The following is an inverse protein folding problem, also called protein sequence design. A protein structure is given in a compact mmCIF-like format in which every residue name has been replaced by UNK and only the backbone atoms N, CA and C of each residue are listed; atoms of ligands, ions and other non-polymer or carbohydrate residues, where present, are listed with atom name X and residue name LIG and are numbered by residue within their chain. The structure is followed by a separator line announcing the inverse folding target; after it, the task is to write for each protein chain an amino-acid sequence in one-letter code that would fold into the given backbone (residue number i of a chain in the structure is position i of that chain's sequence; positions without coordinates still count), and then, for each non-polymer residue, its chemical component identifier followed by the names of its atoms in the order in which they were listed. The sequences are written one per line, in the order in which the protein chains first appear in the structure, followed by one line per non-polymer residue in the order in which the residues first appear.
data_IF_798213218482
#
_entry.id   IF_798213218482
#
_cell.length_a   1.000
_cell.length_b   1.000
_cell.length_c   1.000
_cell.angle_alpha   90.00
_cell.angle_beta   90.00
_cell.angle_gamma   90.00
#
_symmetry.space_group_name_H-M   'P 1'
#
loop_
_entity.id
_entity.type
_entity.pdbx_description
1 polymer ?
#
# COMPACT_ATOMS: atom_id res chain seq x y z
N UNK A 1 19.55 1.39 23.58
CA UNK A 1 18.37 2.03 22.52
C UNK A 1 17.48 1.65 22.47
N UNK A 2 16.59 1.68 23.43
CA UNK A 2 15.23 0.67 22.73
C UNK A 2 14.18 1.29 21.90
N UNK A 3 15.05 0.31 20.83
CA UNK A 3 13.73 0.32 19.74
C UNK A 3 12.35 0.68 19.90
N UNK A 4 11.71 1.40 20.04
CA UNK A 4 10.27 2.03 20.45
C UNK A 4 9.55 2.05 18.68
N UNK A 5 9.38 0.39 18.48
CA UNK A 5 8.41 0.66 17.61
C UNK A 5 7.24 1.58 17.19
N UNK A 6 6.22 1.80 16.29
CA UNK A 6 5.51 2.75 16.11
C UNK A 6 4.64 1.93 17.44
N UNK A 7 3.83 3.50 18.24
CA UNK A 7 3.12 3.19 18.84
C UNK A 7 1.41 3.36 18.44
N UNK A 8 0.74 2.04 18.43
CA UNK A 8 -0.80 1.64 17.88
C UNK A 8 -1.09 2.25 18.32
N UNK A 9 -2.37 3.36 18.04
CA UNK A 9 -3.14 3.92 18.45
C UNK A 9 -4.13 2.52 19.81
N UNK A 10 -4.26 3.00 21.09
CA UNK A 10 -5.65 2.19 21.64
C UNK A 10 -6.52 2.19 20.92
N UNK A 11 -7.26 0.92 21.34
CA UNK A 11 -7.97 0.68 20.03
C UNK A 11 -7.87 -0.01 19.15
N UNK A 12 -6.49 -0.02 18.15
CA UNK A 12 -6.36 0.20 16.82
C UNK A 12 -6.27 -1.54 16.41
N UNK A 13 -6.69 -1.80 15.23
CA UNK A 13 -5.97 -3.24 15.13
C UNK A 13 -6.46 -3.59 13.99
N UNK A 14 -5.13 -4.01 12.97
CA UNK A 14 -5.77 -4.57 11.84
C UNK A 14 -5.11 -6.38 11.21
N UNK A 15 -5.90 -6.88 10.46
CA UNK A 15 -6.44 -7.73 9.88
C UNK A 15 -6.14 -8.20 8.50
N UNK A 16 -5.38 -9.07 7.90
CA UNK A 16 -5.96 -9.92 6.58
C UNK A 16 -7.24 -10.40 6.70
N UNK A 17 -8.15 -9.55 5.55
CA UNK A 17 -9.59 -9.87 4.98
C UNK A 17 -9.41 -10.54 3.48
N UNK A 18 -10.51 -11.31 2.79
CA UNK A 18 -10.88 -11.46 1.53
C UNK A 18 -11.63 -9.70 1.22
N UNK A 19 -11.15 -9.67 0.13
CA UNK A 19 -11.58 -8.60 -0.73
C UNK A 19 -13.41 -8.63 -0.58
N UNK A 20 -14.07 -9.78 -0.55
CA UNK A 20 -15.18 -10.04 -0.62
C UNK A 20 -15.74 -9.70 0.84
N UNK A 21 -15.16 -9.39 2.17
CA UNK A 21 -15.68 -9.03 3.20
C UNK A 21 -16.37 -7.91 3.44
N UNK A 22 -18.04 -8.50 4.32
CA UNK A 22 -18.52 -7.26 3.76
C UNK A 22 -18.35 -6.22 4.54
N UNK A 23 -17.58 -5.88 5.79
CA UNK A 23 -17.20 -4.84 6.07
C UNK A 23 -16.30 -3.76 5.07
N UNK A 24 -15.16 -4.90 4.07
CA UNK A 24 -14.88 -4.32 3.21
C UNK A 24 -15.46 -3.88 2.05
N UNK A 25 -16.78 -4.45 1.83
CA UNK A 25 -17.22 -4.04 0.55
C UNK A 25 -18.42 -2.40 1.24
N UNK A 26 -18.35 -2.14 2.64
CA UNK A 26 -18.99 -0.94 3.14
C UNK A 26 -18.00 0.55 3.10
N UNK A 27 -16.31 -0.17 3.18
CA UNK A 27 -15.27 1.22 2.75
C UNK A 27 -15.14 1.57 1.52
N UNK A 28 -15.28 0.58 0.63
CA UNK A 28 -14.99 0.35 -0.73
C UNK A 28 -16.50 1.11 -1.67
N UNK A 29 -17.34 1.37 -0.74
CA UNK A 29 -18.51 1.80 -1.56
C UNK A 29 -18.27 3.42 -1.31
N UNK A 30 -17.88 3.62 0.22
CA UNK A 30 -17.56 5.01 0.37
C UNK A 30 -16.16 5.59 -0.20
N UNK A 31 -15.58 4.86 -0.40
CA UNK A 31 -14.09 5.32 -1.46
C UNK A 31 -14.28 5.51 -2.39
N UNK A 32 -15.28 5.03 -3.52
CA UNK A 32 -15.97 4.97 -4.68
C UNK A 32 -16.31 6.37 -4.64
N UNK A 33 -17.55 6.89 -3.68
CA UNK A 33 -18.04 8.09 -3.56
C UNK A 33 -17.58 8.91 -3.66
N UNK A 34 -16.28 8.69 -2.97
CA UNK A 34 -15.15 10.39 -2.72
C UNK A 34 -14.27 10.45 -3.83
N UNK A 35 -14.19 9.00 -4.73
CA UNK A 35 -13.91 9.07 -6.33
C UNK A 35 -14.61 9.74 -7.30
N UNK A 36 -15.90 9.97 -6.97
CA UNK A 36 -17.17 10.25 -7.79
C UNK A 36 -16.92 12.00 -7.86
N UNK A 37 -16.75 12.03 -6.38
CA UNK A 37 -16.99 13.50 -5.86
C UNK A 37 -15.88 14.15 -6.32
N UNK A 38 -14.65 13.90 -6.39
CA UNK A 38 -13.24 14.80 -6.61
C UNK A 38 -12.86 14.42 -7.95
N UNK A 39 -12.92 13.40 -8.82
CA UNK A 39 -12.35 13.55 -10.29
C UNK A 39 -13.81 13.47 -10.91
N UNK A 40 -15.23 12.96 -10.47
CA UNK A 40 -16.19 13.14 -11.66
C UNK A 40 -16.53 11.26 -11.92
N UNK A 41 -16.00 10.48 -10.94
CA UNK A 41 -16.09 9.27 -11.99
C UNK A 41 -15.53 8.11 -10.81
N UNK A 42 -16.30 6.72 -10.87
CA UNK A 42 -15.33 5.78 -10.18
C UNK A 42 -13.57 5.65 -10.67
N UNK A 43 -13.14 4.89 -9.99
CA UNK A 43 -12.19 4.07 -9.93
C UNK A 43 -12.28 3.32 -11.08
N UNK A 44 -11.88 3.39 -12.07
CA UNK A 44 -11.84 2.17 -12.90
C UNK A 44 -10.99 1.13 -13.57
N UNK A 45 -10.22 0.93 -12.42
CA UNK A 45 -9.22 -0.13 -13.03
C UNK A 45 -9.79 -1.49 -12.76
N UNK A 46 -9.38 -2.08 -13.64
CA UNK A 46 -9.86 -3.56 -13.55
C UNK A 46 -9.47 -4.04 -12.46
N UNK A 47 -10.14 -5.28 -11.64
CA UNK A 47 -10.35 -5.44 -10.56
C UNK A 47 -10.58 -7.36 -10.76
N UNK A 48 -9.78 -8.34 -9.86
CA UNK A 48 -10.22 -9.26 -10.27
C UNK A 48 -9.36 -9.47 -8.14
N UNK A 49 -10.95 -9.89 -7.98
CA UNK A 49 -10.34 -10.36 -6.13
C UNK A 49 -8.86 -11.46 -5.39
N UNK A 50 -9.32 -12.11 -6.42
CA UNK A 50 -7.34 -12.68 -6.71
C UNK A 50 -6.73 -12.51 -6.49
N UNK A 51 -6.37 -11.02 -7.15
CA UNK A 51 -5.27 -10.48 -7.01
C UNK A 51 -4.56 -10.25 -5.77
N UNK A 52 -5.41 -9.74 -4.58
CA UNK A 52 -5.05 -9.65 -3.00
C UNK A 52 -5.46 -10.27 -2.34
N UNK A 53 -5.00 -12.10 -2.95
CA UNK A 53 -4.84 -13.50 -2.15
C UNK A 53 -3.44 -13.99 -2.23
N UNK A 54 -2.62 -14.73 -1.06
CA UNK A 54 -1.71 -15.04 -1.21
C UNK A 54 -2.13 -16.15 -2.55
N UNK A 55 -0.88 -16.29 -3.77
CA UNK A 55 0.37 -15.37 -3.09
C UNK A 55 0.48 -14.52 -4.36
N UNK A 56 -0.83 -13.87 -4.53
CA UNK A 56 -0.36 -12.98 -5.50
C UNK A 56 -0.37 -11.19 -4.63
N UNK A 57 -1.04 -11.30 -3.49
CA UNK A 57 -1.15 -10.17 -2.71
C UNK A 57 -2.02 -10.19 -1.54
N UNK A 58 -2.42 -9.49 -0.86
CA UNK A 58 -3.17 -9.62 0.69
C UNK A 58 -3.92 -8.11 0.71
N UNK A 59 -5.09 -8.36 1.15
CA UNK A 59 -6.00 -7.37 1.73
C UNK A 59 -6.27 -7.23 3.18
N UNK A 60 -6.04 -5.74 3.65
CA UNK A 60 -6.38 -5.63 4.88
C UNK A 60 -7.26 -4.61 5.39
N UNK A 61 -7.95 -4.84 6.49
CA UNK A 61 -8.82 -3.83 6.86
C UNK A 61 -8.86 -3.77 8.32
N UNK A 62 -8.53 -2.64 9.01
CA UNK A 62 -8.32 -1.87 10.11
C UNK A 62 -9.37 -1.22 10.70
N UNK A 63 -9.35 -1.55 12.14
CA UNK A 63 -10.64 -1.34 12.77
C UNK A 63 -9.82 -0.26 14.31
N UNK A 64 -10.61 0.27 14.74
CA UNK A 64 -10.31 1.61 15.92
C UNK A 64 -11.74 1.35 16.83
N UNK A 65 -11.18 0.91 17.75
CA UNK A 65 -12.67 0.65 18.80
C UNK A 65 -13.66 -0.23 18.29
N UNK A 66 -13.03 -1.29 17.67
CA UNK A 66 -14.03 -2.39 16.93
C UNK A 66 -14.54 -2.21 15.75
N UNK A 67 -14.38 -0.68 15.52
CA UNK A 67 -15.24 -0.38 14.03
C UNK A 67 -14.64 -0.19 13.03
N UNK A 68 -15.10 -0.43 11.76
CA UNK A 68 -14.29 -0.57 10.57
C UNK A 68 -13.71 0.97 9.81
N UNK A 69 -12.45 1.22 9.57
CA UNK A 69 -12.08 2.71 9.59
C UNK A 69 -11.07 2.44 8.37
N UNK A 70 -10.62 1.87 8.27
CA UNK A 70 -9.57 2.13 7.20
C UNK A 70 -9.51 0.42 6.33
N UNK A 71 -8.71 0.83 5.07
CA UNK A 71 -8.41 -0.33 4.02
C UNK A 71 -6.89 -0.46 3.73
N UNK A 72 -6.52 -1.33 3.22
CA UNK A 72 -5.20 -1.29 2.54
C UNK A 72 -5.17 -2.64 1.91
N UNK A 73 -4.49 -2.58 0.76
CA UNK A 73 -4.10 -3.93 -0.36
C UNK A 73 -2.46 -3.59 -0.75
N UNK A 74 -2.09 -4.72 -1.40
CA UNK A 74 -0.87 -5.38 -2.38
C UNK A 74 -0.93 -5.94 -3.06
N UNK A 75 -0.81 -6.07 -4.52
CA UNK A 75 -0.49 -6.92 -5.08
C UNK A 75 0.84 -6.99 -5.90
N UNK A 76 1.14 -8.07 -6.35
CA UNK A 76 2.43 -8.66 -7.35
C UNK A 76 1.62 -7.84 -8.41
N UNK A 77 3.13 -6.92 -9.15
CA UNK A 77 3.09 -6.34 -10.42
C UNK A 77 4.05 -6.67 -11.64
N UNK A 78 4.03 -6.85 -12.29
CA UNK A 78 5.70 -6.43 -13.02
C UNK A 78 5.34 -5.65 -14.50
N UNK A 79 4.18 -4.53 -13.58
CA UNK A 79 3.98 -3.78 -15.13
C UNK A 79 5.13 -2.44 -14.47
N UNK A 80 5.64 -2.00 -13.96
CA UNK A 80 6.41 -1.10 -12.90
C UNK A 80 8.02 -1.68 -12.73
N UNK A 81 8.45 -0.55 -13.34
CA UNK A 81 9.77 -0.23 -13.14
C UNK A 81 10.50 0.46 -11.99
N UNK A 82 11.34 -0.22 -10.86
CA UNK A 82 12.04 1.01 -9.95
C UNK A 82 13.29 0.72 -10.30
N UNK A 83 13.60 1.95 -10.14
CA UNK A 83 15.17 2.32 -10.69
C UNK A 83 15.86 2.00 -9.18
N UNK A 84 17.34 1.48 -9.94
CA UNK A 84 18.20 0.77 -9.08
C UNK A 84 18.09 -1.00 -8.73
N UNK A 85 16.61 -1.35 -8.67
CA UNK A 85 16.37 -2.71 -8.72
C UNK A 85 16.81 -3.67 -10.04
N UNK A 86 17.07 -4.85 -10.20
CA UNK A 86 17.17 -5.75 -10.85
C UNK A 86 15.81 -6.04 -11.54
N UNK A 87 15.66 -5.78 -13.26
CA UNK A 87 14.45 -5.91 -13.74
C UNK A 87 13.70 -7.42 -13.17
N UNK A 88 14.04 -8.11 -12.53
CA UNK A 88 13.13 -9.57 -12.46
C UNK A 88 13.06 -9.39 -10.80
N UNK A 89 12.95 -8.29 -10.25
CA UNK A 89 12.84 -8.03 -8.72
C UNK A 89 11.54 -8.17 -8.50
N UNK A 90 11.35 -8.55 -7.10
CA UNK A 90 9.43 -9.31 -6.83
C UNK A 90 8.97 -7.62 -6.50
N UNK A 91 8.37 -6.96 -7.46
CA UNK A 91 7.60 -5.69 -6.98
C UNK A 91 6.31 -6.02 -6.25
N UNK A 92 5.42 -5.03 -5.97
CA UNK A 92 4.17 -5.23 -5.31
C UNK A 92 3.42 -3.69 -5.64
N UNK A 93 2.12 -3.60 -5.65
CA UNK A 93 1.67 -2.56 -6.04
C UNK A 93 0.60 -1.61 -4.57
N UNK A 94 1.00 -0.92 -4.19
CA UNK A 94 -0.34 -0.49 -3.11
C UNK A 94 -1.51 -0.30 -3.70
N UNK A 95 -2.82 -0.71 -3.28
CA UNK A 95 -4.10 -0.35 -3.62
C UNK A 95 -4.71 0.08 -2.48
N UNK A 96 -6.13 0.61 -2.78
CA UNK A 96 -7.25 0.70 -1.67
C UNK A 96 -7.17 1.35 -0.63
N UNK A 97 -5.72 2.18 -0.38
CA UNK A 97 -5.48 3.05 0.45
C UNK A 97 -6.83 3.89 0.99
N UNK A 98 -7.19 4.08 1.53
CA UNK A 98 -8.47 4.72 2.61
C UNK A 98 -8.45 4.47 4.59
N UNK A 99 -8.88 5.85 4.38
CA UNK A 99 -9.25 5.61 5.98
C UNK A 99 -10.34 6.72 6.12
N UNK A 100 -11.12 6.38 6.36
CA UNK A 100 -13.08 6.94 6.34
C UNK A 100 -12.91 8.67 7.40
N UNK A 101 -13.37 9.12 6.68
CA UNK A 101 -13.15 11.15 7.07
C UNK A 101 -13.02 11.07 8.60
N UNK A 102 -14.27 10.57 9.48
CA UNK A 102 -13.84 10.70 10.83
C UNK A 102 -12.93 10.41 11.61
N UNK A 103 -12.06 9.12 10.70
CA UNK A 103 -10.51 8.36 11.46
C UNK A 103 -9.72 9.24 11.08
N UNK A 104 -9.92 10.43 10.03
CA UNK A 104 -8.20 10.41 9.44
C UNK A 104 -7.56 11.59 10.15
N UNK A 105 -6.54 11.84 9.95
CA UNK A 105 -5.57 13.00 10.52
C UNK A 105 -5.02 12.27 12.43
N UNK A 106 -5.05 11.03 11.86
CA UNK A 106 -4.95 10.50 13.40
C UNK A 106 -3.39 9.31 13.63
N UNK A 107 -3.03 9.44 12.19
CA UNK A 107 -1.72 8.81 11.48
C UNK A 107 -1.93 7.42 10.62
N UNK A 108 -3.55 6.95 11.23
CA UNK A 108 -3.55 5.08 10.71
C UNK A 108 -3.58 4.86 9.07
N UNK A 109 -3.34 6.11 8.23
CA UNK A 109 -2.66 5.55 6.86
C UNK A 109 -1.63 5.34 6.79
N UNK A 110 -0.85 6.21 7.78
CA UNK A 110 0.88 5.44 8.03
C UNK A 110 1.04 4.41 8.69
N UNK A 111 -0.11 3.91 9.45
CA UNK A 111 0.03 2.45 9.96
C UNK A 111 -0.48 1.55 9.11
N UNK A 112 -1.44 1.61 8.54
CA UNK A 112 -1.86 0.82 7.60
C UNK A 112 -1.04 0.50 5.85
N UNK A 113 0.06 1.80 5.94
CA UNK A 113 0.99 1.84 4.87
C UNK A 113 2.56 0.85 5.30
N UNK A 114 2.25 1.21 6.33
CA UNK A 114 4.06 0.22 6.97
C UNK A 114 3.57 -0.81 7.04
N UNK A 115 2.32 -1.63 7.32
CA UNK A 115 1.78 -2.92 7.77
C UNK A 115 1.74 -3.35 6.06
N UNK A 116 1.74 -2.58 5.34
CA UNK A 116 1.31 -3.40 3.72
C UNK A 116 2.91 -3.11 3.61
N UNK A 117 4.16 -2.24 3.47
CA UNK A 117 5.25 -2.50 3.31
C UNK A 117 5.74 -3.85 3.99
N UNK A 118 5.50 -3.94 5.28
CA UNK A 118 5.92 -5.15 6.33
C UNK A 118 5.52 -6.82 5.78
N UNK A 119 4.30 -6.39 5.26
CA UNK A 119 3.70 -8.10 4.93
C UNK A 119 4.14 -7.93 3.86
N UNK A 120 4.31 -7.23 2.56
CA UNK A 120 5.32 -7.33 1.40
C UNK A 120 6.08 -7.63 1.38
N UNK A 121 7.49 -7.52 2.26
CA UNK A 121 8.48 -7.84 2.10
C UNK A 121 9.10 -8.95 2.54
N UNK A 122 7.71 -9.60 4.05
CA UNK A 122 7.90 -10.87 4.53
C UNK A 122 7.32 -11.71 3.28
N UNK A 123 6.82 -11.61 2.75
CA UNK A 123 6.10 -12.33 1.51
C UNK A 123 7.71 -12.18 0.35
N UNK A 124 8.87 -11.99 0.19
CA UNK A 124 9.55 -11.71 -0.78
C UNK A 124 9.93 -10.48 -1.05
N UNK A 125 8.95 -9.37 -0.73
CA UNK A 125 8.57 -8.45 -2.40
C UNK A 125 9.98 -7.31 -2.13
N UNK A 126 10.56 -7.09 -2.72
CA UNK A 126 11.72 -6.12 -2.56
C UNK A 126 11.66 -4.73 -3.16
N UNK A 127 10.34 -4.28 -3.86
CA UNK A 127 9.90 -3.04 -3.76
C UNK A 127 8.49 -2.55 -3.85
N UNK A 128 8.06 -1.20 -3.25
CA UNK A 128 6.29 -1.01 -3.19
C UNK A 128 6.59 -0.01 -4.12
N UNK A 129 5.60 -0.34 -5.29
CA UNK A 129 5.09 1.03 -6.48
C UNK A 129 3.35 1.43 -5.99
N UNK A 130 3.42 2.70 -6.15
CA UNK A 130 1.40 2.88 -6.07
C UNK A 130 1.64 4.38 -7.55
N UNK A 131 -0.17 4.22 -7.58
CA UNK A 131 -0.14 5.42 -8.21
C UNK A 131 -1.39 6.47 -7.33
N UNK A 132 -1.33 7.62 -7.37
CA UNK A 132 -2.15 7.91 -6.79
C UNK A 132 -2.63 9.13 -8.04
N UNK A 133 -3.85 10.26 -7.97
CA UNK A 133 -4.37 11.77 -8.02
C UNK A 133 -3.26 12.49 -7.88
N UNK A 134 -3.52 13.69 -8.99
CA UNK A 134 -2.66 14.67 -8.32
C UNK A 134 -3.59 15.54 -7.42
N UNK A 135 -4.79 15.03 -8.04
CA UNK A 135 -5.65 15.86 -6.69
C UNK A 135 -5.78 15.64 -5.10
N UNK A 136 -4.56 14.36 -5.26
CA UNK A 136 -4.58 14.36 -3.68
C UNK A 136 -3.22 14.62 -2.85
N UNK A 137 -3.32 15.92 -2.42
CA UNK A 137 -2.14 16.42 -1.85
C UNK A 137 -2.00 15.68 -0.57
N UNK A 138 -2.96 15.10 -0.18
CA UNK A 138 -2.79 14.99 1.08
C UNK A 138 -2.11 12.90 1.30
N UNK A 139 -2.63 12.50 0.41
CA UNK A 139 -2.17 11.37 -0.16
C UNK A 139 -0.18 11.38 -0.85
N UNK A 140 -0.13 12.20 -1.31
CA UNK A 140 0.78 12.69 -1.83
C UNK A 140 2.22 13.09 -0.95
N UNK A 141 1.99 14.02 0.06
CA UNK A 141 2.42 14.33 1.35
C UNK A 141 2.30 12.85 2.15
N UNK A 142 1.78 12.13 2.46
CA UNK A 142 1.75 10.77 2.97
C UNK A 142 3.33 10.08 2.31
N UNK A 143 3.06 9.82 1.28
CA UNK A 143 3.55 8.87 0.08
C UNK A 143 5.11 9.10 0.17
N UNK A 144 5.46 10.57 -0.41
CA UNK A 144 6.53 10.76 0.48
C UNK A 144 7.27 10.94 1.23
N UNK A 145 6.81 11.57 2.35
CA UNK A 145 7.35 11.25 3.74
C UNK A 145 7.18 9.87 4.32
N UNK A 146 7.00 8.90 3.72
CA UNK A 146 7.27 7.71 3.64
C UNK A 146 8.21 7.30 3.36
N UNK A 147 9.11 8.17 2.55
CA UNK A 147 10.18 7.81 1.71
C UNK A 147 10.10 6.98 0.36
N UNK A 148 8.88 7.24 -0.58
CA UNK A 148 8.73 6.79 -1.69
C UNK A 148 8.97 8.14 -2.74
N UNK A 149 9.72 7.73 -3.72
CA UNK A 149 10.30 8.63 -4.52
C UNK A 149 9.39 8.32 -6.45
N UNK A 150 9.55 9.67 -6.72
CA UNK A 150 8.62 9.28 -8.18
C UNK A 150 9.81 8.47 -9.15
N UNK A 151 8.53 7.82 -9.40
CA UNK A 151 9.13 6.22 -10.84
C UNK A 151 8.01 6.80 -11.81
N UNK A 152 8.74 6.53 -12.78
CA UNK A 152 8.13 6.00 -14.09
C UNK A 152 6.45 5.46 -14.24
N UNK A 153 5.82 6.10 -14.87
CA UNK A 153 4.16 5.68 -15.07
C UNK A 153 3.94 4.35 -15.37
N UNK A 154 3.12 3.69 -14.50
CA UNK A 154 2.56 2.23 -15.21
C UNK A 154 1.13 2.02 -14.86
N UNK A 155 0.56 0.93 -15.50
CA UNK A 155 -0.36 0.62 -15.21
C UNK A 155 -1.17 1.24 -16.12
N UNK A 156 -2.81 1.62 -15.36
CA UNK A 156 -3.79 1.76 -16.24
C UNK A 156 -3.90 2.68 -16.36
N UNK A 157 -3.82 4.09 -15.70
CA UNK A 157 -3.63 5.49 -15.89
C UNK A 157 -2.23 5.92 -16.67
N UNK A 158 -0.90 4.87 -17.04
CA UNK A 158 0.50 5.70 -16.61
C UNK A 158 0.78 7.03 -17.89
N UNK A 159 -0.52 7.41 -18.43
CA UNK A 159 -0.29 7.90 -19.91
C UNK A 159 -1.24 9.24 -19.50
N UNK A 160 -1.78 8.95 -18.34
CA UNK A 160 -3.00 10.52 -17.31
C UNK A 160 -2.12 11.49 -17.07
N UNK A 161 -2.35 12.80 -17.32
CA UNK A 161 -1.63 13.90 -16.48
C UNK A 161 -1.68 14.19 -15.54
N UNK A 162 -2.89 13.16 -14.78
CA UNK A 162 -3.52 13.62 -13.37
C UNK A 162 -3.13 12.51 -12.38
N UNK A 163 -2.32 11.51 -13.28
CA UNK A 163 -1.06 10.16 -12.38
C UNK A 163 -0.08 10.70 -11.79
N UNK A 164 0.12 10.28 -10.80
CA UNK A 164 1.31 10.12 -10.01
C UNK A 164 1.82 8.80 -9.32
N UNK A 165 2.75 8.41 -9.73
CA UNK A 165 3.65 7.50 -9.72
C UNK A 165 4.99 6.98 -8.97
N UNK A 166 4.91 6.19 -7.75
CA UNK A 166 5.90 6.72 -6.61
C UNK A 166 6.35 4.73 -6.45
N UNK A 167 7.39 5.09 -6.11
CA UNK A 167 8.20 3.65 -5.33
C UNK A 167 9.26 3.83 -4.35
N UNK A 168 8.93 2.49 -3.88
CA UNK A 168 9.88 2.82 -2.39
C UNK A 168 10.78 1.50 -2.46
N UNK A 169 11.83 0.85 -2.18
CA UNK A 169 12.64 -0.26 -2.14
C UNK A 169 12.51 -0.43 -0.57
N UNK A 170 11.84 -1.93 -0.59
CA UNK A 170 12.18 -2.36 0.75
C UNK A 170 13.32 -2.58 1.97
N UNK A 171 13.15 -2.59 2.91
CA UNK A 171 14.20 -3.55 3.98
C UNK A 171 13.55 -4.10 4.06
N UNK A 172 14.29 -5.39 3.58
CA UNK A 172 14.28 -6.93 4.20
C UNK A 172 14.91 -7.28 5.39
N UNK A 173 14.12 -7.14 6.50
CA UNK A 173 14.66 -7.51 8.01
C UNK A 173 15.82 -8.41 7.64
N UNK A 174 16.92 -9.01 8.18
CA UNK A 174 17.81 -9.73 8.25
C UNK A 174 17.43 -10.96 8.37
N UNK A 175 17.65 -12.28 7.86
CA UNK A 175 16.77 -13.34 7.96
C UNK A 175 17.68 -13.95 9.04
N UNK A 176 17.20 -14.23 10.13
CA UNK A 176 17.75 -14.69 11.08
C UNK A 176 18.71 -16.11 10.89
N UNK A 177 19.98 -15.90 11.07
CA UNK A 177 20.64 -17.51 10.79
C UNK A 177 21.36 -17.36 9.41
N UNK A 178 21.50 -16.21 8.61
CA UNK A 178 22.43 -16.38 7.36
C UNK A 178 23.98 -15.02 6.98
N UNK A 179 24.45 -15.97 7.69
CA UNK A 179 26.23 -14.97 8.13
C UNK A 179 25.79 -14.09 6.58
N UNK A 180 26.27 -13.09 6.79
CA UNK A 180 26.85 -12.39 5.43
C UNK A 180 28.28 -12.93 4.47
N UNK A 181 27.62 -13.32 3.70
CA UNK A 181 28.40 -14.23 2.68
C UNK A 181 30.29 -13.59 2.43
N UNK A 182 31.10 -13.49 2.45
CA UNK A 182 32.55 -12.71 2.23
C UNK A 182 32.51 -11.99 1.14
N UNK A 183 33.05 -10.35 1.32
CA UNK A 183 32.76 -9.46 0.81
C UNK A 183 33.46 -10.28 -1.04
N UNK A 184 33.34 -9.88 -1.69
CA UNK A 184 34.00 -10.33 -3.20
C UNK A 184 35.06 -8.77 -3.04
N UNK A 185 36.32 -9.27 -2.78
CA UNK A 185 37.21 -7.99 -3.69
C UNK A 185 38.03 -8.35 -4.81
#
# INVERSE_FOLDING_TARGET
VTDVGPRWPEGWSISQVGYGDPEVALLVEQVQAFYVERYGGPDETPLDPLMFQPPHGSFFLGHLDGTPVATGAWRRTSAAVVPGLPADAAVAEVKRMFVVPAAQRRGLARLVLAHLERTAAESGVRAMVLETGAAQPEAIALYTSSGYEPVPGFGHYRDSPLSRCFGKVLQIPPVDGVPPGPARR
#
